data_IF_809376009980
#
_entry.id   IF_809376009980
#
_cell.length_a   1.000
_cell.length_b   1.000
_cell.length_c   1.000
_cell.angle_alpha   90.00
_cell.angle_beta   90.00
_cell.angle_gamma   90.00
#
_symmetry.space_group_name_H-M   'P 1'
#
loop_
_entity.id
_entity.type
_entity.pdbx_description
1 polymer ?
#
# COMPACT_ATOMS: atom_id res chain seq x y z
N UNK A 1 23.19 72.62 -16.57
CA UNK A 1 21.95 72.19 -16.66
C UNK A 1 21.64 71.33 -16.09
N UNK A 2 20.31 71.12 -14.78
CA UNK A 2 20.13 70.49 -14.30
C UNK A 2 19.28 69.54 -15.16
N UNK A 3 19.52 67.71 -14.72
CA UNK A 3 18.49 66.92 -14.64
C UNK A 3 18.22 66.30 -13.40
N UNK A 4 16.92 66.86 -13.26
CA UNK A 4 16.35 66.18 -12.04
C UNK A 4 16.47 65.32 -11.91
N UNK A 5 16.92 63.88 -10.85
CA UNK A 5 16.44 62.51 -11.00
C UNK A 5 15.13 62.93 -9.78
N UNK A 6 13.78 61.89 -10.12
CA UNK A 6 12.78 62.03 -9.13
C UNK A 6 12.79 60.48 -8.67
N UNK A 7 13.44 60.84 -7.48
CA UNK A 7 13.31 59.48 -6.24
C UNK A 7 11.95 59.34 -6.46
N UNK A 8 11.16 58.20 -7.03
CA UNK A 8 9.86 57.57 -6.59
C UNK A 8 9.86 56.52 -5.28
N UNK A 9 9.75 56.53 -3.63
CA UNK A 9 9.46 55.99 -2.68
C UNK A 9 8.24 55.35 -3.45
N UNK A 10 8.40 53.83 -3.16
CA UNK A 10 7.78 52.68 -3.43
C UNK A 10 7.56 52.18 -2.12
N UNK A 11 6.82 52.56 -1.40
CA UNK A 11 6.31 52.03 0.25
C UNK A 11 6.06 50.49 0.04
N UNK A 12 7.18 49.51 0.48
CA UNK A 12 6.74 48.41 1.11
C UNK A 12 5.70 48.03 1.34
N UNK A 13 4.54 47.48 0.93
CA UNK A 13 3.40 46.40 1.84
C UNK A 13 3.56 45.16 1.57
N UNK A 14 4.34 44.52 2.96
CA UNK A 14 4.54 43.26 3.04
C UNK A 14 3.10 42.32 3.50
N UNK A 15 2.17 42.29 3.00
CA UNK A 15 1.34 41.41 2.89
C UNK A 15 1.86 40.27 3.78
N UNK A 16 1.84 40.09 5.07
CA UNK A 16 1.52 38.65 6.02
C UNK A 16 0.65 38.00 5.58
N UNK A 17 0.11 36.94 4.39
CA UNK A 17 -0.18 35.80 4.09
C UNK A 17 0.50 34.91 5.34
N UNK A 18 -0.54 34.78 6.49
CA UNK A 18 -0.63 33.72 6.96
C UNK A 18 -1.43 32.62 6.68
N UNK A 19 -0.40 31.61 6.28
CA UNK A 19 -1.13 30.55 5.74
C UNK A 19 -1.74 29.94 7.03
N UNK A 20 -2.79 30.13 7.18
CA UNK A 20 -4.48 28.98 7.56
C UNK A 20 -3.91 27.77 6.68
N UNK A 21 -2.91 27.23 7.21
CA UNK A 21 -3.17 25.48 6.82
C UNK A 21 -4.30 25.26 7.55
N UNK A 22 -5.15 24.41 6.81
CA UNK A 22 -6.35 23.51 7.21
C UNK A 22 -5.87 22.38 7.44
N UNK A 23 -5.52 21.85 8.80
CA UNK A 23 -4.74 20.62 9.33
C UNK A 23 -6.67 19.57 8.73
N UNK A 24 -5.76 18.76 7.20
CA UNK A 24 -6.58 17.80 7.27
C UNK A 24 -7.19 17.42 8.35
N UNK A 25 -8.73 17.45 8.03
CA UNK A 25 -9.52 16.77 8.87
C UNK A 25 -9.01 15.36 9.13
N UNK A 26 -8.51 15.07 11.03
CA UNK A 26 -8.76 13.53 11.51
C UNK A 26 -9.27 12.77 10.82
N UNK A 27 -8.82 11.54 9.84
CA UNK A 27 -9.93 10.35 9.47
C UNK A 27 -10.52 9.94 10.92
N UNK A 28 -11.83 10.16 11.41
CA UNK A 28 -12.20 9.61 12.39
C UNK A 28 -12.31 8.27 12.31
N UNK A 29 -11.87 7.66 13.39
CA UNK A 29 -11.54 6.50 13.95
C UNK A 29 -12.42 5.50 13.67
N UNK A 30 -12.99 5.12 12.62
CA UNK A 30 -13.58 4.44 12.45
C UNK A 30 -13.14 2.99 12.74
N UNK A 31 -13.95 1.79 12.98
CA UNK A 31 -13.77 0.82 13.39
C UNK A 31 -13.93 -0.81 12.11
N UNK A 32 -14.83 0.13 11.48
CA UNK A 32 -15.27 -0.89 10.36
C UNK A 32 -15.65 0.73 8.90
N UNK A 33 -15.91 -0.38 7.85
CA UNK A 33 -16.07 0.55 6.30
C UNK A 33 -16.05 -0.43 5.48
N UNK A 34 -16.50 0.48 4.33
CA UNK A 34 -16.41 -0.60 2.90
C UNK A 34 -15.42 0.13 1.91
N UNK A 35 -14.59 -0.38 0.84
CA UNK A 35 -14.11 0.23 -0.16
C UNK A 35 -14.22 -0.86 -1.36
N UNK A 36 -14.05 -0.25 -2.70
CA UNK A 36 -14.35 -0.56 -3.52
C UNK A 36 -13.31 -0.81 -4.36
N UNK A 37 -12.56 -1.68 -5.19
CA UNK A 37 -11.73 -1.47 -6.06
C UNK A 37 -11.55 -2.04 -7.86
N UNK A 38 -10.83 -1.19 -8.82
CA UNK A 38 -11.29 -1.68 -10.19
C UNK A 38 -9.63 -1.72 -10.41
N UNK A 39 -9.07 -3.62 -10.93
CA UNK A 39 -7.91 -3.46 -11.91
C UNK A 39 -7.80 -3.29 -13.30
N UNK A 40 -7.47 -2.67 -14.09
CA UNK A 40 -7.29 -2.17 -15.57
C UNK A 40 -5.98 -2.38 -16.28
N UNK A 41 -5.87 -3.61 -16.96
CA UNK A 41 -5.28 -2.74 -17.89
C UNK A 41 -5.79 -2.29 -19.05
N UNK A 42 -5.06 -0.51 -19.21
CA UNK A 42 -5.66 -0.03 -20.15
C UNK A 42 -4.96 0.23 -21.57
N UNK A 43 -3.88 -0.50 -21.59
CA UNK A 43 -3.32 -0.78 -23.24
C UNK A 43 -2.79 0.57 -23.35
N UNK A 44 -2.02 1.01 -22.44
CA UNK A 44 -1.70 2.78 -23.10
C UNK A 44 -0.44 2.56 -23.77
N UNK A 45 0.04 1.68 -24.74
CA UNK A 45 1.23 1.27 -25.52
C UNK A 45 1.16 2.86 -26.86
N UNK A 46 1.67 2.91 -27.21
CA UNK A 46 2.10 3.74 -28.20
C UNK A 46 0.93 3.06 -29.36
N UNK A 47 -0.24 4.03 -30.04
CA UNK A 47 -1.17 3.64 -31.03
C UNK A 47 -0.87 2.58 -32.01
N UNK A 48 0.39 2.68 -32.40
CA UNK A 48 1.32 1.78 -33.65
C UNK A 48 1.40 0.88 -33.23
N UNK A 49 1.39 0.22 -32.06
CA UNK A 49 1.75 -0.99 -31.51
C UNK A 49 0.95 -1.00 -30.54
N UNK A 50 -0.44 -0.51 -30.11
CA UNK A 50 -1.15 -1.58 -29.02
C UNK A 50 -2.61 -2.40 -29.76
N UNK A 51 -2.39 -3.65 -29.16
CA UNK A 51 -3.28 -4.37 -29.54
C UNK A 51 -4.65 -4.16 -29.24
N UNK A 52 -5.07 -2.84 -29.03
CA UNK A 52 -6.46 -2.62 -28.32
C UNK A 52 -7.40 -2.18 -29.11
N UNK A 53 -8.61 -2.32 -29.69
CA UNK A 53 -9.20 -2.02 -30.74
C UNK A 53 -9.86 -0.59 -31.09
N UNK A 54 -9.51 0.12 -30.59
CA UNK A 54 -9.65 1.87 -30.80
C UNK A 54 -8.72 2.64 -30.09
N UNK A 55 -8.84 3.52 -30.64
CA UNK A 55 -7.94 4.51 -30.26
C UNK A 55 -7.71 5.15 -28.91
N UNK A 56 -6.06 5.26 -28.48
CA UNK A 56 -5.67 5.40 -27.64
C UNK A 56 -5.99 6.34 -26.75
N UNK A 57 -5.84 7.41 -27.36
CA UNK A 57 -5.96 8.76 -26.31
C UNK A 57 -7.54 8.86 -25.82
N UNK A 58 -8.64 8.52 -27.14
CA UNK A 58 -9.72 8.87 -26.77
C UNK A 58 -10.20 8.09 -25.70
N UNK A 59 -9.80 6.36 -25.99
CA UNK A 59 -10.17 5.56 -25.01
C UNK A 59 -9.41 5.70 -23.61
N UNK A 60 -8.49 6.04 -23.72
CA UNK A 60 -7.79 6.27 -22.07
C UNK A 60 -8.58 7.62 -21.56
N UNK A 61 -9.15 8.06 -22.04
CA UNK A 61 -9.41 9.76 -21.30
C UNK A 61 -11.11 9.68 -21.07
N UNK A 62 -11.94 8.22 -21.91
CA UNK A 62 -13.08 7.67 -21.53
C UNK A 62 -13.13 6.96 -20.13
N UNK A 63 -11.92 6.16 -20.20
CA UNK A 63 -11.33 5.23 -19.32
C UNK A 63 -11.35 5.89 -18.10
N UNK A 64 -10.17 6.90 -18.07
CA UNK A 64 -10.27 8.14 -16.94
C UNK A 64 -11.58 8.59 -16.23
N UNK A 65 -12.72 9.20 -17.14
CA UNK A 65 -14.06 9.80 -17.15
C UNK A 65 -14.54 8.93 -16.07
N UNK A 66 -14.72 6.94 -16.21
CA UNK A 66 -15.58 6.04 -16.06
C UNK A 66 -14.92 5.33 -14.71
N UNK A 67 -13.69 5.58 -14.72
CA UNK A 67 -12.99 5.00 -13.07
C UNK A 67 -13.88 5.42 -11.89
N UNK A 68 -14.23 6.85 -11.48
CA UNK A 68 -14.85 8.09 -10.79
C UNK A 68 -15.93 6.97 -9.60
N UNK A 69 -16.30 5.69 -9.94
CA UNK A 69 -17.45 4.64 -8.83
C UNK A 69 -16.62 4.63 -8.22
N UNK A 70 -15.23 4.06 -8.49
CA UNK A 70 -14.40 2.95 -7.46
C UNK A 70 -13.31 3.62 -6.59
N UNK A 71 -12.89 3.61 -5.71
CA UNK A 71 -12.47 3.77 -4.74
C UNK A 71 -10.85 3.89 -4.40
N UNK A 72 -10.51 2.77 -5.39
CA UNK A 72 -8.85 2.54 -5.25
C UNK A 72 -8.96 1.55 -6.71
N UNK A 73 -8.21 2.37 -7.44
CA UNK A 73 -7.98 1.69 -9.33
C UNK A 73 -6.42 1.80 -9.37
N UNK A 74 -6.12 0.34 -9.54
CA UNK A 74 -4.98 0.21 -9.91
C UNK A 74 -5.08 -0.19 -11.91
N UNK A 75 -4.12 0.89 -12.49
CA UNK A 75 -4.20 0.48 -14.00
C UNK A 75 -2.68 -0.09 -13.96
N UNK A 76 -2.92 -0.96 -15.23
CA UNK A 76 -1.52 -1.43 -15.65
C UNK A 76 -1.45 -1.06 -16.81
N UNK A 77 -0.21 -1.06 -18.06
CA UNK A 77 0.20 -0.06 -19.26
C UNK A 77 -0.29 1.09 -19.31
N UNK A 78 -0.05 1.76 -18.54
CA UNK A 78 -0.55 3.28 -18.29
C UNK A 78 0.77 3.95 -18.33
N UNK A 79 1.05 4.20 -19.78
CA UNK A 79 2.46 4.47 -20.55
C UNK A 79 2.14 5.63 -21.22
N UNK A 80 1.34 5.94 -22.51
CA UNK A 80 2.01 7.59 -23.32
C UNK A 80 0.60 8.22 -23.33
N UNK A 81 -0.19 7.58 -22.62
CA UNK A 81 -1.71 8.37 -22.55
C UNK A 81 -1.74 8.78 -21.28
N UNK A 82 -0.93 8.82 -19.99
CA UNK A 82 -0.82 8.86 -18.69
C UNK A 82 -1.14 10.35 -18.57
N UNK A 83 -1.10 11.25 -19.13
CA UNK A 83 -2.18 12.51 -18.83
C UNK A 83 -3.25 12.66 -19.20
N UNK A 84 -4.04 11.82 -20.26
CA UNK A 84 -5.03 12.17 -20.71
C UNK A 84 -5.81 11.23 -19.75
N UNK A 85 -5.57 10.42 -19.35
CA UNK A 85 -6.14 9.38 -18.12
C UNK A 85 -6.34 10.15 -16.96
N UNK A 86 -5.11 10.78 -15.99
CA UNK A 86 -5.30 11.54 -14.96
C UNK A 86 -5.68 12.78 -15.18
N UNK A 87 -6.04 13.54 -16.65
CA UNK A 87 -6.67 14.89 -16.71
C UNK A 87 -8.11 14.75 -16.79
N UNK A 88 -8.23 13.69 -17.05
CA UNK A 88 -9.87 13.16 -16.99
C UNK A 88 -10.47 12.69 -15.87
N UNK A 89 -9.96 11.82 -15.00
CA UNK A 89 -10.43 11.50 -13.72
C UNK A 89 -10.34 13.03 -13.04
N UNK A 90 -11.49 12.90 -12.52
CA UNK A 90 -11.50 14.13 -10.97
C UNK A 90 -12.14 13.52 -9.55
N UNK A 91 -12.05 12.36 -9.71
CA UNK A 91 -12.40 11.52 -8.25
C UNK A 91 -11.20 11.24 -7.43
N UNK A 92 -10.31 10.62 -8.09
CA UNK A 92 -9.64 10.45 -7.22
C UNK A 92 -8.48 10.82 -6.96
N UNK A 93 -8.02 11.89 -5.69
CA UNK A 93 -7.21 13.06 -5.08
C UNK A 93 -5.71 12.69 -4.75
N UNK A 94 -5.38 11.36 -4.48
CA UNK A 94 -4.51 10.20 -4.23
C UNK A 94 -4.11 9.08 -4.76
N UNK A 95 -2.93 9.99 -5.75
CA UNK A 95 -2.30 9.36 -7.57
C UNK A 95 -0.65 9.56 -7.01
N UNK A 96 -0.65 7.76 -7.73
CA UNK A 96 1.05 7.70 -7.74
C UNK A 96 1.66 8.40 -8.77
N UNK A 97 3.08 9.08 -8.76
CA UNK A 97 3.60 9.84 -10.03
C UNK A 97 3.51 8.60 -11.11
N UNK A 98 4.04 9.36 -12.68
CA UNK A 98 4.20 8.17 -13.40
C UNK A 98 5.60 7.89 -13.28
N UNK A 99 5.98 6.86 -13.84
CA UNK A 99 7.42 6.51 -14.01
C UNK A 99 7.59 6.49 -15.59
N UNK A 100 7.32 7.08 -16.60
CA UNK A 100 7.47 7.52 -17.55
C UNK A 100 6.54 6.63 -18.67
N UNK A 101 6.69 7.06 -20.30
CA UNK A 101 6.17 6.08 -21.68
C UNK A 101 6.66 4.54 -21.37
N UNK A 102 5.97 3.83 -22.42
CA UNK A 102 7.08 2.53 -22.75
C UNK A 102 8.04 2.69 -22.60
N UNK A 103 8.72 1.50 -22.54
CA UNK A 103 10.20 2.02 -23.02
C UNK A 103 11.31 2.08 -21.92
N UNK A 104 10.49 3.23 -20.60
CA UNK A 104 11.52 4.01 -19.33
C UNK A 104 10.31 3.48 -18.44
N UNK A 105 9.06 3.66 -18.19
CA UNK A 105 8.18 3.60 -17.26
C UNK A 105 7.97 1.95 -16.95
N UNK A 106 7.10 1.56 -15.82
CA UNK A 106 6.33 0.20 -15.78
C UNK A 106 4.80 0.34 -16.26
N UNK A 107 4.48 1.66 -16.53
CA UNK A 107 3.28 1.33 -16.82
C UNK A 107 2.08 0.91 -15.24
N UNK A 108 2.67 1.24 -14.12
CA UNK A 108 1.78 0.57 -13.40
C UNK A 108 1.13 2.23 -12.16
N UNK A 109 0.18 2.80 -12.31
CA UNK A 109 -0.24 3.49 -11.30
C UNK A 109 -1.29 3.43 -10.23
N UNK A 110 -1.62 3.53 -9.39
CA UNK A 110 -2.41 3.71 -8.80
C UNK A 110 -3.60 5.01 -8.81
N UNK A 111 -4.82 5.57 -8.55
CA UNK A 111 -5.45 6.05 -8.39
C UNK A 111 -6.73 5.89 -7.72
N UNK A 112 -6.46 6.82 -6.02
CA UNK A 112 -7.42 6.50 -4.98
C UNK A 112 -8.21 8.09 -4.34
N UNK A 113 -9.08 7.48 -4.15
CA UNK A 113 -9.94 8.20 -2.80
C UNK A 113 -9.38 8.06 -1.21
N UNK A 114 -9.10 7.27 -1.18
CA UNK A 114 -8.33 7.07 -0.13
C UNK A 114 -6.76 6.99 0.43
N UNK A 115 -6.05 7.87 1.43
CA UNK A 115 -5.37 8.52 1.70
C UNK A 115 -4.20 6.99 1.63
N UNK A 116 -3.00 7.73 1.43
CA UNK A 116 -1.89 6.47 1.60
C UNK A 116 -0.77 6.73 1.88
N UNK A 117 0.32 6.23 2.75
CA UNK A 117 1.69 6.35 3.24
C UNK A 117 2.38 7.10 2.18
N UNK A 118 2.48 8.41 1.97
CA UNK A 118 3.67 8.48 0.55
C UNK A 118 4.93 8.15 1.02
N UNK A 119 5.21 7.91 2.18
CA UNK A 119 6.61 7.32 2.28
C UNK A 119 6.88 6.07 2.12
N UNK A 120 5.46 4.82 2.34
CA UNK A 120 6.00 3.70 1.73
C UNK A 120 5.58 3.41 -0.01
N UNK A 121 5.45 4.20 -0.53
CA UNK A 121 4.97 3.62 -1.94
C UNK A 121 6.87 3.46 -3.12
N UNK A 122 6.29 2.09 -3.11
CA UNK A 122 7.71 2.07 -4.05
C UNK A 122 7.11 0.99 -5.14
N UNK A 123 8.44 0.74 -6.42
CA UNK A 123 8.15 0.54 -7.66
C UNK A 123 9.42 -0.61 -7.59
N UNK A 124 8.94 -1.57 -7.93
CA UNK A 124 9.89 -2.51 -8.16
C UNK A 124 10.09 -3.01 -9.59
N UNK A 125 11.02 -3.13 -10.16
CA UNK A 125 10.91 -4.29 -11.37
C UNK A 125 10.70 -5.97 -11.48
N UNK A 126 10.92 -6.32 -11.99
CA UNK A 126 10.77 -7.51 -12.51
C UNK A 126 12.43 -8.19 -12.82
N UNK A 127 12.90 -9.32 -11.48
CA UNK A 127 14.38 -9.66 -12.03
C UNK A 127 14.47 -10.45 -13.34
N UNK A 128 13.17 -11.13 -14.06
CA UNK A 128 13.31 -12.18 -14.71
C UNK A 128 12.13 -11.45 -16.32
N UNK A 129 12.93 -11.46 -16.87
CA UNK A 129 11.46 -11.05 -18.60
C UNK A 129 11.93 -11.62 -19.55
N UNK A 130 10.68 -11.90 -20.74
CA UNK A 130 11.52 -12.25 -21.93
C UNK A 130 11.16 -11.17 -23.18
N UNK A 131 11.57 -11.32 -24.00
CA UNK A 131 11.63 -10.50 -25.51
C UNK A 131 10.67 -10.62 -26.12
N UNK A 132 10.06 -11.90 -26.58
CA UNK A 132 9.22 -12.38 -27.90
C UNK A 132 7.97 -11.76 -27.20
N UNK A 133 7.26 -11.90 -26.12
CA UNK A 133 6.32 -10.75 -25.96
C UNK A 133 6.37 -9.16 -25.28
N UNK A 134 7.77 -9.00 -25.87
CA UNK A 134 8.35 -7.40 -25.70
C UNK A 134 8.41 -7.26 -24.14
N UNK A 135 8.11 -8.08 -22.86
CA UNK A 135 8.24 -7.27 -21.56
C UNK A 135 9.54 -7.14 -20.86
N UNK A 136 10.56 -7.50 -21.99
CA UNK A 136 11.89 -7.11 -21.52
C UNK A 136 12.75 -5.61 -21.82
N UNK A 137 10.88 -5.15 -22.83
CA UNK A 137 11.19 -4.09 -23.39
C UNK A 137 10.79 -2.92 -22.95
N UNK A 138 10.59 -2.91 -21.70
CA UNK A 138 10.10 -1.65 -20.43
C UNK A 138 10.20 -2.12 -19.13
N UNK A 139 10.50 -2.10 -18.27
CA UNK A 139 10.47 -2.01 -16.49
C UNK A 139 9.27 -2.24 -16.39
N UNK A 140 8.51 -3.87 -16.48
CA UNK A 140 7.17 -4.33 -16.00
C UNK A 140 7.77 -4.81 -14.50
N UNK A 141 6.99 -5.23 -13.67
CA UNK A 141 7.14 -5.09 -12.06
C UNK A 141 5.90 -4.95 -11.13
N UNK A 142 5.98 -4.59 -10.19
CA UNK A 142 5.02 -4.38 -9.48
C UNK A 142 4.91 -3.14 -8.61
N UNK A 143 4.03 -2.42 -8.08
CA UNK A 143 3.93 -1.35 -7.13
C UNK A 143 3.44 -1.94 -5.85
N UNK A 144 4.45 -1.00 -4.81
CA UNK A 144 3.74 -1.31 -3.38
C UNK A 144 3.05 0.00 -2.79
N UNK A 145 1.76 0.07 -2.15
CA UNK A 145 1.74 1.30 -1.20
C UNK A 145 0.63 0.93 0.11
N UNK A 146 0.75 1.72 1.21
CA UNK A 146 -0.11 1.57 2.27
C UNK A 146 -1.54 2.47 2.26
N UNK A 147 -2.51 1.80 1.80
CA UNK A 147 -3.21 2.75 2.07
C UNK A 147 -4.20 2.69 3.52
N UNK A 148 -4.35 3.86 4.27
CA UNK A 148 -4.83 4.04 5.19
C UNK A 148 -6.71 4.13 5.23
N UNK A 149 -6.79 3.30 5.78
CA UNK A 149 -8.64 3.01 6.25
C UNK A 149 -9.13 3.73 7.14
N UNK A 150 -8.32 4.25 7.98
CA UNK A 150 -8.88 5.38 9.18
C UNK A 150 -7.33 5.21 10.16
N UNK A 151 -7.45 6.23 10.94
CA UNK A 151 -6.13 6.07 12.10
C UNK A 151 -5.65 4.60 12.45
N UNK A 152 -4.21 4.25 12.10
CA UNK A 152 -3.67 2.67 12.76
C UNK A 152 -4.47 1.68 11.80
N UNK A 153 -4.99 1.69 10.86
CA UNK A 153 -5.70 0.67 9.97
C UNK A 153 -5.24 1.00 8.49
N UNK A 154 -4.67 0.05 8.16
CA UNK A 154 -3.93 0.19 6.79
C UNK A 154 -3.74 -0.99 6.46
N UNK A 155 -4.10 -1.32 4.79
CA UNK A 155 -4.16 -2.25 3.77
C UNK A 155 -2.96 -2.39 3.06
N UNK A 156 -1.81 -3.24 2.58
CA UNK A 156 -0.89 -3.37 1.51
C UNK A 156 -1.31 -3.51 -0.11
N UNK A 157 -1.43 -2.35 -0.71
CA UNK A 157 -1.87 -2.57 -2.04
C UNK A 157 -0.61 -2.97 -2.82
N UNK A 158 -0.89 -3.99 -4.05
CA UNK A 158 0.07 -4.37 -4.67
C UNK A 158 -0.17 -4.24 -6.23
N UNK A 159 0.22 -3.40 -7.21
CA UNK A 159 0.15 -3.19 -8.74
C UNK A 159 0.80 -4.11 -9.25
N UNK A 160 0.54 -4.86 -10.22
CA UNK A 160 1.56 -5.81 -11.15
C UNK A 160 0.98 -5.52 -12.19
N UNK A 161 2.07 -6.49 -13.28
CA UNK A 161 1.90 -6.57 -14.43
C UNK A 161 3.12 -7.65 -14.60
N UNK A 162 3.14 -8.89 -14.84
CA UNK A 162 3.74 -9.98 -15.17
C UNK A 162 3.95 -10.28 -16.47
N UNK A 163 5.13 -11.16 -16.60
CA UNK A 163 5.29 -11.27 -18.08
C UNK A 163 4.14 -11.79 -18.94
N UNK A 164 4.16 -10.98 -19.74
CA UNK A 164 2.82 -11.94 -21.17
C UNK A 164 3.24 -13.33 -22.20
N UNK A 165 2.24 -13.99 -22.66
CA UNK A 165 2.89 -15.20 -23.39
C UNK A 165 2.49 -16.38 -22.94
N UNK A 166 2.64 -17.74 -23.94
CA UNK A 166 2.45 -18.88 -23.26
C UNK A 166 3.47 -19.40 -23.69
N UNK A 167 4.72 -19.06 -24.03
CA UNK A 167 5.72 -19.76 -24.33
C UNK A 167 6.56 -20.47 -23.01
N UNK A 168 7.29 -21.45 -23.18
CA UNK A 168 7.72 -22.51 -21.65
C UNK A 168 8.64 -21.28 -20.72
N UNK A 169 9.42 -20.46 -21.76
CA UNK A 169 10.03 -18.83 -21.31
C UNK A 169 9.00 -18.07 -20.62
N UNK A 170 8.51 -17.61 -21.42
CA UNK A 170 6.95 -16.84 -20.47
C UNK A 170 6.40 -17.26 -19.70
N UNK A 171 6.16 -18.19 -19.39
CA UNK A 171 5.64 -19.02 -18.24
C UNK A 171 6.77 -19.30 -16.89
N UNK A 172 7.90 -19.50 -16.92
CA UNK A 172 9.16 -19.72 -16.22
C UNK A 172 9.18 -18.13 -15.64
N UNK A 173 9.36 -17.33 -16.43
CA UNK A 173 9.25 -15.56 -16.46
C UNK A 173 8.32 -15.23 -15.17
N UNK A 174 7.01 -15.57 -15.46
CA UNK A 174 6.04 -15.49 -14.89
C UNK A 174 6.19 -15.86 -13.35
N UNK A 175 6.33 -17.44 -13.40
CA UNK A 175 6.63 -18.38 -11.93
C UNK A 175 7.62 -17.51 -11.03
N UNK A 176 8.58 -16.88 -11.79
CA UNK A 176 10.01 -16.40 -11.00
C UNK A 176 9.25 -14.94 -10.80
N UNK A 177 8.46 -13.68 -11.29
CA UNK A 177 7.54 -13.25 -11.06
C UNK A 177 6.69 -13.34 -9.58
N UNK A 178 5.81 -13.91 -9.60
CA UNK A 178 5.01 -14.19 -8.37
C UNK A 178 5.85 -14.73 -7.30
N UNK A 179 6.74 -15.65 -7.34
CA UNK A 179 8.28 -15.93 -6.19
C UNK A 179 8.50 -14.18 -5.74
N UNK A 180 9.12 -13.60 -6.80
CA UNK A 180 9.64 -12.23 -6.22
C UNK A 180 8.73 -11.27 -5.96
N UNK A 181 7.27 -11.28 -6.03
CA UNK A 181 6.74 -11.03 -5.36
C UNK A 181 6.22 -11.45 -3.71
N UNK A 182 6.10 -13.05 -3.46
CA UNK A 182 5.95 -14.05 -2.42
C UNK A 182 7.10 -12.92 -1.41
N UNK A 183 8.78 -12.63 -2.36
CA UNK A 183 9.32 -12.70 -1.24
C UNK A 183 9.40 -11.26 -0.65
N UNK A 184 8.87 -9.93 -1.41
CA UNK A 184 8.55 -8.66 -0.93
C UNK A 184 7.56 -9.20 0.20
N UNK A 185 6.29 -9.39 -0.41
CA UNK A 185 5.02 -9.52 0.78
C UNK A 185 5.32 -10.05 2.02
N UNK A 186 6.25 -11.41 2.17
CA UNK A 186 7.23 -11.81 3.04
C UNK A 186 7.77 -10.88 3.95
N UNK A 187 8.49 -10.04 3.48
CA UNK A 187 8.97 -8.56 4.23
C UNK A 187 8.61 -7.73 4.32
N UNK A 188 7.34 -7.03 3.49
CA UNK A 188 7.00 -5.86 3.85
C UNK A 188 5.17 -5.72 4.19
N UNK A 189 4.90 -7.46 4.44
CA UNK A 189 3.30 -7.16 4.82
C UNK A 189 2.85 -8.08 6.14
N UNK A 190 4.15 -8.61 6.41
CA UNK A 190 3.82 -9.31 7.55
C UNK A 190 2.94 -8.93 8.69
N UNK A 191 2.20 -9.31 9.34
CA UNK A 191 1.13 -8.84 10.16
C UNK A 191 0.17 -7.95 9.47
N UNK A 192 0.35 -7.12 8.37
CA UNK A 192 -0.44 -6.96 7.63
C UNK A 192 -1.84 -7.26 6.86
N UNK A 193 -2.74 -6.54 6.23
CA UNK A 193 -3.93 -7.26 5.41
C UNK A 193 -3.27 -6.70 4.39
N UNK A 194 -3.75 -7.07 3.12
CA UNK A 194 -3.18 -7.19 1.77
C UNK A 194 -4.01 -7.52 0.91
N UNK A 195 -4.04 -6.74 -0.45
CA UNK A 195 -4.60 -6.82 -1.41
C UNK A 195 -3.68 -6.54 -2.55
N UNK A 196 -3.64 -8.00 -3.55
CA UNK A 196 -2.50 -8.12 -4.75
C UNK A 196 -3.63 -8.09 -5.57
N UNK A 197 -3.62 -6.95 -6.60
CA UNK A 197 -4.24 -6.88 -7.97
C UNK A 197 -3.55 -6.33 -9.07
N UNK A 198 -4.22 -6.77 -10.40
CA UNK A 198 -3.36 -6.61 -11.27
C UNK A 198 -3.30 -7.98 -13.11
N UNK A 199 -2.77 -7.18 -14.12
CA UNK A 199 -2.54 -7.77 -15.02
C UNK A 199 -1.40 -9.07 -14.60
N UNK A 200 -2.10 -10.37 -14.14
CA UNK A 200 -0.95 -11.05 -13.77
C UNK A 200 -0.77 -12.51 -15.07
N UNK A 201 -0.90 -11.88 -15.98
CA UNK A 201 -1.25 -12.88 -17.09
C UNK A 201 -1.79 -14.35 -17.18
N UNK A 202 -1.83 -14.70 -15.94
CA UNK A 202 -2.15 -16.18 -14.86
C UNK A 202 -3.52 -16.78 -15.83
N UNK A 203 -3.87 -17.95 -15.44
CA UNK A 203 -5.14 -18.60 -15.58
C UNK A 203 -4.32 -19.93 -14.84
N UNK A 204 -5.67 -20.21 -13.93
CA UNK A 204 -5.93 -21.47 -12.77
C UNK A 204 -5.63 -22.35 -13.74
N UNK A 205 -6.19 -22.47 -14.95
CA UNK A 205 -6.59 -23.97 -15.96
C UNK A 205 -5.01 -23.71 -16.44
N UNK A 206 -4.53 -23.02 -16.33
CA UNK A 206 -2.85 -22.91 -17.31
C UNK A 206 -2.17 -23.94 -16.86
N UNK A 207 -1.75 -24.67 -17.38
CA UNK A 207 -0.63 -25.80 -16.57
C UNK A 207 0.78 -24.81 -15.92
N UNK A 208 1.31 -24.48 -16.76
CA UNK A 208 2.60 -23.32 -16.60
C UNK A 208 2.16 -22.62 -15.60
N UNK A 209 1.62 -21.83 -15.15
CA UNK A 209 1.35 -20.93 -14.29
C UNK A 209 1.00 -21.36 -12.84
N UNK A 210 0.98 -20.10 -11.91
CA UNK A 210 1.28 -20.83 -10.41
C UNK A 210 0.27 -19.92 -9.42
N UNK A 211 -0.73 -19.17 -10.45
CA UNK A 211 -1.41 -18.08 -9.52
C UNK A 211 -2.19 -18.94 -8.28
N UNK A 212 -2.43 -20.19 -8.49
CA UNK A 212 -3.23 -20.83 -7.06
C UNK A 212 -1.67 -21.15 -6.03
N UNK A 213 -1.04 -21.27 -6.75
CA UNK A 213 0.42 -21.71 -5.68
C UNK A 213 0.94 -20.45 -4.97
N UNK A 214 0.99 -19.28 -5.91
CA UNK A 214 1.09 -17.91 -5.40
C UNK A 214 0.17 -16.99 -4.26
N UNK A 215 -1.25 -17.67 -4.45
CA UNK A 215 -2.39 -17.42 -3.95
C UNK A 215 -1.84 -18.18 -2.11
N UNK A 216 -1.98 -19.49 -2.52
CA UNK A 216 -1.37 -20.00 -0.99
C UNK A 216 0.03 -19.89 -0.44
N UNK A 217 0.86 -19.48 -0.67
CA UNK A 217 1.97 -19.44 -0.42
C UNK A 217 2.11 -17.87 0.62
N UNK A 218 0.70 -16.82 0.12
CA UNK A 218 0.67 -15.45 0.92
C UNK A 218 -0.75 -15.54 1.53
N UNK A 219 -1.21 -16.75 1.71
CA UNK A 219 -2.51 -16.87 2.91
C UNK A 219 -3.49 -16.04 1.99
N UNK A 220 -3.65 -15.60 0.53
CA UNK A 220 -4.42 -14.83 0.18
C UNK A 220 -5.70 -15.76 -0.51
N UNK A 221 -6.96 -15.03 -0.61
CA UNK A 221 -8.37 -15.57 -1.28
C UNK A 221 -8.62 -14.59 -2.50
N UNK A 222 -8.96 -15.26 -3.62
CA UNK A 222 -9.07 -14.80 -4.99
C UNK A 222 -10.96 -14.68 -4.97
N UNK A 223 -11.74 -13.66 -4.89
CA UNK A 223 -12.99 -13.37 -5.12
C UNK A 223 -13.65 -13.85 -5.97
N UNK A 224 -13.22 -14.17 -6.97
CA UNK A 224 -13.85 -15.06 -8.27
C UNK A 224 -13.68 -16.24 -7.78
N UNK A 225 -12.64 -16.79 -6.97
CA UNK A 225 -12.62 -18.26 -7.17
C UNK A 225 -13.99 -18.34 -5.56
N UNK A 226 -14.20 -17.21 -4.56
CA UNK A 226 -14.82 -17.66 -3.32
C UNK A 226 -16.33 -17.54 -3.71
N UNK A 227 -16.46 -16.12 -4.64
CA UNK A 227 -17.90 -15.61 -4.51
C UNK A 227 -18.41 -16.38 -6.22
N UNK A 228 -17.73 -16.34 -7.21
CA UNK A 228 -18.45 -16.77 -8.29
C UNK A 228 -18.30 -18.53 -8.48
N UNK A 229 -16.95 -19.38 -8.55
CA UNK A 229 -16.49 -20.80 -8.13
C UNK A 229 -16.71 -21.38 -7.01
N UNK A 230 -17.58 -20.68 -6.04
CA UNK A 230 -17.86 -21.35 -4.77
C UNK A 230 -16.84 -22.21 -3.64
N UNK A 231 -15.79 -21.38 -3.72
CA UNK A 231 -14.58 -21.65 -3.04
C UNK A 231 -13.61 -22.49 -3.68
N UNK A 232 -13.96 -23.44 -4.73
CA UNK A 232 -13.78 -24.18 -5.51
C UNK A 232 -12.52 -23.63 -6.66
N UNK A 233 -11.36 -23.61 -7.06
CA UNK A 233 -10.35 -23.27 -8.03
C UNK A 233 -10.88 -24.27 -9.11
N UNK A 234 -10.93 -23.91 -10.70
CA UNK A 234 -10.67 -24.91 -11.97
C UNK A 234 -9.04 -25.63 -11.82
N UNK A 235 -9.07 -26.60 -12.11
CA UNK A 235 -8.19 -27.89 -11.90
C UNK A 235 -6.78 -27.13 -12.86
N UNK A 236 -5.83 -27.34 -12.49
CA UNK A 236 -4.47 -27.00 -13.26
C UNK A 236 -4.11 -27.58 -14.30
N UNK A 237 -4.51 -27.44 -14.99
CA UNK A 237 -4.07 -27.70 -16.61
C UNK A 237 -5.47 -28.25 -17.50
N UNK A 238 -6.64 -28.06 -16.88
CA UNK A 238 -8.20 -28.24 -17.12
C UNK A 238 -8.26 -27.47 -18.33
N UNK A 239 -9.25 -27.69 -19.30
CA UNK A 239 -9.68 -26.87 -20.87
C UNK A 239 -10.04 -25.57 -19.83
N UNK A 240 -9.53 -24.75 -21.08
CA UNK A 240 -9.63 -22.75 -20.37
C UNK A 240 -11.02 -22.62 -20.79
N UNK A 241 -11.53 -21.93 -19.19
CA UNK A 241 -12.29 -21.00 -19.30
C UNK A 241 -13.08 -20.00 -20.04
N UNK A 242 -12.68 -20.19 -21.39
CA UNK A 242 -12.81 -18.89 -22.27
C UNK A 242 -14.15 -18.26 -22.47
N UNK A 243 -13.58 -16.55 -21.97
CA UNK A 243 -14.81 -15.76 -22.44
C UNK A 243 -15.27 -15.49 -23.67
N UNK A 244 -16.93 -15.20 -23.55
CA UNK A 244 -17.48 -14.92 -24.80
C UNK A 244 -17.33 -13.38 -24.85
N UNK A 245 -16.65 -12.60 -25.82
CA UNK A 245 -16.36 -11.01 -25.71
C UNK A 245 -17.56 -10.54 -27.03
N UNK A 246 -18.38 -11.62 -27.54
CA UNK A 246 -19.25 -11.31 -28.74
C UNK A 246 -20.46 -10.13 -27.57
N UNK A 247 -20.64 -10.64 -26.96
CA UNK A 247 -21.91 -9.65 -26.61
C UNK A 247 -21.47 -8.22 -25.82
N UNK A 248 -22.45 -7.32 -25.25
CA UNK A 248 -22.55 -6.28 -24.71
C UNK A 248 -21.84 -6.53 -23.11
N UNK A 249 -21.89 -7.71 -22.78
CA UNK A 249 -21.76 -8.12 -21.25
C UNK A 249 -20.95 -9.27 -21.57
N UNK A 250 -19.68 -9.74 -20.57
CA UNK A 250 -18.81 -10.70 -20.24
C UNK A 250 -19.12 -11.51 -19.22
N UNK A 251 -19.63 -12.57 -19.20
CA UNK A 251 -20.14 -13.57 -17.70
C UNK A 251 -18.98 -13.51 -16.79
N UNK A 252 -19.06 -13.54 -15.29
CA UNK A 252 -18.36 -13.63 -14.32
C UNK A 252 -17.72 -15.48 -14.24
N UNK A 253 -18.28 -15.95 -14.94
CA UNK A 253 -18.13 -17.54 -15.28
C UNK A 253 -16.89 -18.36 -15.37
N UNK A 254 -16.40 -17.35 -16.95
CA UNK A 254 -15.52 -17.57 -17.77
C UNK A 254 -13.86 -16.83 -16.70
N UNK A 255 -12.96 -17.57 -16.91
CA UNK A 255 -11.72 -16.96 -16.28
C UNK A 255 -11.00 -16.01 -17.63
N UNK A 256 -10.45 -14.65 -16.33
CA UNK A 256 -9.68 -13.70 -17.61
C UNK A 256 -8.31 -13.91 -17.00
N UNK A 257 -7.15 -12.70 -16.99
CA UNK A 257 -5.78 -12.67 -16.42
C UNK A 257 -5.63 -12.13 -15.49
N UNK A 258 -6.36 -11.25 -15.69
CA UNK A 258 -6.33 -10.00 -14.39
C UNK A 258 -6.65 -11.08 -13.19
N UNK A 259 -6.03 -10.74 -11.80
CA UNK A 259 -6.68 -11.17 -11.01
C UNK A 259 -6.56 -9.78 -9.38
N UNK A 260 -7.95 -10.23 -8.86
CA UNK A 260 -7.50 -9.66 -7.22
C UNK A 260 -7.70 -10.48 -6.45
N UNK A 261 -6.60 -10.45 -5.28
CA UNK A 261 -6.43 -11.35 -4.36
C UNK A 261 -6.46 -10.53 -3.22
N UNK A 262 -6.65 -10.82 -1.79
CA UNK A 262 -6.50 -10.46 -0.63
C UNK A 262 -6.54 -11.31 0.61
N UNK A 263 -6.23 -10.89 1.63
CA UNK A 263 -6.01 -11.34 2.78
C UNK A 263 -6.49 -10.05 3.83
N UNK A 264 -6.96 -10.53 5.09
CA UNK A 264 -7.38 -9.89 6.01
C UNK A 264 -5.78 -10.25 7.22
N UNK A 265 -5.74 -10.13 8.08
CA UNK A 265 -4.70 -9.53 9.46
C UNK A 265 -5.38 -10.28 10.52
N UNK A 266 -4.78 -10.21 11.96
CA UNK A 266 -5.02 -10.45 13.15
C UNK A 266 -5.84 -8.92 13.90
N UNK A 267 -5.59 -7.50 13.04
CA UNK A 267 -5.96 -6.65 13.42
C UNK A 267 -6.89 -5.98 12.76
N UNK A 268 -7.13 -6.57 10.82
CA UNK A 268 -7.97 -5.78 9.88
C UNK A 268 -8.72 -7.26 9.43
N UNK A 269 -9.73 -7.33 9.46
CA UNK A 269 -10.79 -8.44 8.73
C UNK A 269 -10.82 -7.62 7.65
N UNK A 270 -10.65 -8.32 6.35
CA UNK A 270 -10.98 -7.76 5.00
C UNK A 270 -12.17 -9.01 4.41
N UNK A 271 -13.11 -8.63 3.71
CA UNK A 271 -13.87 -10.18 2.94
C UNK A 271 -14.01 -8.90 1.94
N UNK A 272 -14.06 -9.87 0.30
CA UNK A 272 -15.03 -9.11 -0.65
C UNK A 272 -16.67 -9.60 -0.47
N UNK A 273 -16.97 -9.02 -1.00
CA UNK A 273 -18.39 -8.55 -0.83
C UNK A 273 -19.22 -9.27 -2.25
N UNK A 274 -18.34 -8.52 -3.38
CA UNK A 274 -18.99 -8.66 -4.83
C UNK A 274 -17.76 -8.50 -5.63
N UNK A 275 -17.58 -9.42 -6.77
CA UNK A 275 -16.88 -9.73 -7.79
C UNK A 275 -17.56 -9.13 -9.06
N UNK A 276 -17.06 -8.80 -9.74
CA UNK A 276 -17.70 -8.32 -11.10
C UNK A 276 -16.60 -7.85 -11.99
N UNK A 277 -16.76 -8.90 -13.35
CA UNK A 277 -16.52 -8.22 -14.78
C UNK A 277 -17.50 -7.12 -15.27
N UNK A 278 -16.21 -5.60 -15.11
CA UNK A 278 -17.08 -4.58 -15.74
C UNK A 278 -17.03 -4.11 -17.15
N UNK A 279 -17.00 -5.20 -17.77
CA UNK A 279 -16.91 -5.09 -19.52
C UNK A 279 -17.80 -3.92 -20.16
N UNK A 280 -19.21 -4.48 -19.62
CA UNK A 280 -20.44 -3.32 -20.09
C UNK A 280 -20.11 -1.63 -19.94
N UNK A 281 -19.46 -1.55 -18.54
CA UNK A 281 -19.11 -0.09 -18.38
C UNK A 281 -18.17 0.72 -19.16
N UNK A 282 -17.14 -0.46 -19.90
CA UNK A 282 -15.68 0.62 -20.64
C UNK A 282 -15.98 -0.07 -22.26
N UNK A 283 -17.31 -0.17 -22.67
CA UNK A 283 -17.33 -0.13 -23.84
C UNK A 283 -16.94 1.69 -25.00
N UNK A 284 -17.09 1.54 -25.66
CA UNK A 284 -17.79 2.51 -26.96
C UNK A 284 -19.24 3.06 -26.99
N UNK A 285 -19.32 4.04 -27.41
CA UNK A 285 -20.79 4.17 -27.74
C UNK A 285 -20.81 2.84 -28.87
N UNK A 286 -20.21 2.41 -29.79
CA UNK A 286 -20.46 1.90 -30.82
C UNK A 286 -20.17 -0.12 -30.39
N UNK A 287 -19.81 -0.43 -28.80
CA UNK A 287 -19.80 -1.57 -28.34
C UNK A 287 -18.60 -2.00 -28.10
N UNK A 288 -17.55 -1.33 -28.99
CA UNK A 288 -15.87 -1.97 -28.86
C UNK A 288 -15.60 -1.11 -27.41
N UNK A 289 -14.79 -2.24 -26.97
CA UNK A 289 -13.69 -2.20 -25.58
C UNK A 289 -12.54 -1.18 -25.78
N UNK A 290 -12.90 -0.16 -24.55
CA UNK A 290 -11.87 0.51 -24.70
C UNK A 290 -10.44 0.34 -24.28
N UNK A 291 -10.03 -0.88 -23.83
CA UNK A 291 -8.78 -1.81 -23.78
C UNK A 291 -8.96 -3.32 -24.67
N UNK A 292 -8.29 -4.13 -24.78
CA UNK A 292 -8.01 -5.32 -25.34
C UNK A 292 -8.07 -6.03 -23.84
N UNK A 293 -8.47 -5.52 -22.67
CA UNK A 293 -8.33 -6.21 -21.38
C UNK A 293 -10.34 -6.00 -20.67
N UNK A 294 -10.71 -6.87 -20.31
CA UNK A 294 -11.82 -6.67 -19.23
C UNK A 294 -11.79 -5.89 -17.85
N UNK A 295 -11.93 -5.21 -17.37
CA UNK A 295 -11.54 -4.39 -15.98
C UNK A 295 -11.86 -5.19 -14.94
N UNK A 296 -11.35 -5.77 -13.97
CA UNK A 296 -12.13 -6.17 -12.84
C UNK A 296 -12.75 -5.87 -11.07
N UNK A 297 -13.36 -5.94 -10.81
CA UNK A 297 -13.70 -5.07 -10.21
C UNK A 297 -14.03 -5.57 -8.42
N UNK A 298 -13.83 -5.45 -7.75
CA UNK A 298 -14.62 -5.88 -6.12
C UNK A 298 -14.65 -4.94 -4.87
N UNK A 299 -15.75 -5.14 -4.07
CA UNK A 299 -16.12 -4.19 -3.17
C UNK A 299 -15.69 -5.15 -1.79
N UNK A 300 -14.79 -4.57 -0.84
CA UNK A 300 -14.44 -4.88 0.43
C UNK A 300 -15.24 -4.33 1.60
N UNK A 301 -15.43 -5.45 2.94
CA UNK A 301 -16.17 -4.59 3.84
C UNK A 301 -14.89 -5.05 4.71
N UNK A 302 -14.75 -4.45 5.77
CA UNK A 302 -13.20 -4.21 6.16
C UNK A 302 -13.98 -4.14 8.02
N UNK A 303 -13.08 -4.45 9.02
CA UNK A 303 -13.30 -4.08 10.50
C UNK A 303 -12.41 -4.43 10.99
N UNK A 304 -11.88 -3.79 12.00
CA UNK A 304 -11.24 -3.46 12.76
C UNK A 304 -10.96 -4.64 14.07
N UNK A 305 -10.25 -5.28 14.44
CA UNK A 305 -10.22 -6.28 15.63
C UNK A 305 -10.32 -5.47 16.90
N UNK A 306 -11.56 -5.76 17.65
CA UNK A 306 -11.53 -4.57 18.79
C UNK A 306 -11.00 -4.90 20.55
N UNK A 307 -10.36 -5.49 20.27
CA UNK A 307 -8.82 -5.90 21.01
C UNK A 307 -7.61 -5.51 20.44
N UNK A 308 -7.37 -4.79 20.00
CA UNK A 308 -6.26 -4.54 19.38
C UNK A 308 -6.44 -2.43 18.65
N UNK A 309 -5.54 -1.49 19.14
CA UNK A 309 -5.54 -0.50 18.32
C UNK A 309 -4.26 0.27 17.80
N UNK A 310 -4.13 0.08 16.44
CA UNK A 310 -2.09 0.91 16.04
C UNK A 310 -2.30 2.50 16.34
N UNK A 311 -1.78 2.91 16.92
CA UNK A 311 -1.41 4.46 16.18
C UNK A 311 -1.03 4.70 14.93
N UNK A 312 -1.30 6.09 14.58
CA UNK A 312 -0.72 6.42 13.33
C UNK A 312 1.39 6.09 13.38
N UNK A 313 1.68 6.07 12.52
CA UNK A 313 3.45 5.63 12.46
C UNK A 313 3.71 7.04 12.10
N UNK A 314 5.10 7.25 13.00
CA UNK A 314 5.95 8.37 12.71
C UNK A 314 7.48 7.83 11.90
N UNK A 315 7.75 9.42 11.61
CA UNK A 315 8.94 8.49 11.21
C UNK A 315 9.16 8.54 9.49
N UNK A 316 10.71 8.28 8.69
CA UNK A 316 10.70 7.85 7.28
C UNK A 316 10.86 6.80 6.86
N UNK A 317 10.83 6.74 5.44
CA UNK A 317 10.92 5.45 4.22
C UNK A 317 12.09 4.44 4.54
N UNK A 318 12.92 4.44 5.48
CA UNK A 318 14.00 4.03 5.45
C UNK A 318 13.97 2.78 6.67
N UNK A 319 14.67 2.13 6.43
CA UNK A 319 15.38 0.98 6.99
C UNK A 319 13.61 -0.29 6.67
N UNK A 320 13.97 -1.44 7.09
CA UNK A 320 13.25 -2.69 6.74
C UNK A 320 11.75 -2.37 8.09
N UNK A 321 10.61 -3.16 6.85
CA UNK A 321 9.10 -2.84 7.64
C UNK A 321 9.18 -3.68 8.87
N UNK A 322 8.61 -3.57 10.17
CA UNK A 322 7.70 -4.64 11.29
C UNK A 322 6.81 -4.22 11.09
N UNK A 323 5.74 -5.31 12.12
CA UNK A 323 4.57 -5.17 12.68
C UNK A 323 4.89 -6.89 13.50
N UNK A 324 4.27 -5.82 15.12
CA UNK A 324 4.54 -7.21 16.18
C UNK A 324 3.26 -7.66 16.23
N UNK A 325 1.92 -6.91 15.44
CA UNK A 325 0.78 -7.40 16.48
C UNK A 325 0.34 -9.02 16.09
N UNK A 326 1.15 -9.71 15.49
CA UNK A 326 0.96 -11.32 15.81
C UNK A 326 1.58 -11.78 16.99
N UNK A 327 2.70 -11.38 17.41
CA UNK A 327 3.44 -11.73 18.29
C UNK A 327 2.41 -11.06 19.74
N UNK A 328 1.50 -10.27 19.87
CA UNK A 328 1.31 -9.38 21.06
C UNK A 328 -0.64 -9.96 20.85
N UNK A 329 -0.53 -11.03 22.14
CA UNK A 329 -1.65 -11.82 22.37
C UNK A 329 -2.62 -10.24 23.13
N UNK A 330 -3.98 -10.44 22.78
CA UNK A 330 -5.15 -9.69 23.33
C UNK A 330 -4.95 -9.99 25.20
N UNK A 331 -5.00 -8.91 25.33
CA UNK A 331 -4.40 -8.43 27.19
C UNK A 331 -3.04 -8.39 27.57
N UNK A 332 -2.24 -8.36 26.39
CA UNK A 332 -0.81 -8.62 26.53
C UNK A 332 -0.18 -7.28 27.78
N UNK A 333 0.52 -7.86 28.67
CA UNK A 333 1.05 -7.07 29.89
C UNK A 333 2.02 -6.98 29.35
N UNK A 334 2.84 -5.46 29.56
CA UNK A 334 4.24 -5.37 29.38
C UNK A 334 5.08 -5.50 30.93
N UNK A 335 5.63 -5.74 30.54
CA UNK A 335 6.88 -6.30 32.12
C UNK A 335 8.14 -5.01 32.04
N UNK A 336 8.66 -4.39 31.02
CA UNK A 336 9.31 -3.31 31.10
C UNK A 336 9.45 -3.17 29.28
N UNK A 337 9.57 -1.79 29.71
CA UNK A 337 10.56 -1.07 28.09
C UNK A 337 12.13 -0.87 28.10
N UNK A 338 12.35 -0.73 27.09
CA UNK A 338 13.90 -0.66 27.26
C UNK A 338 14.21 0.21 25.67
N UNK A 339 15.56 0.98 25.88
CA UNK A 339 15.73 1.85 24.35
C UNK A 339 16.89 1.73 24.40
N UNK A 340 17.50 1.47 23.05
CA UNK A 340 19.12 2.34 23.11
C UNK A 340 19.44 3.43 22.50
N UNK A 341 19.91 4.54 22.54
CA UNK A 341 19.95 5.86 22.13
C UNK A 341 21.23 6.59 22.54
N UNK A 342 21.67 7.16 21.64
CA UNK A 342 23.02 8.41 21.48
C UNK A 342 22.22 9.77 21.46
N UNK A 343 22.48 10.42 20.05
CA UNK A 343 21.57 11.33 20.27
C UNK A 343 20.65 11.11 18.74
N UNK A 344 20.19 9.72 18.53
CA UNK A 344 19.40 9.23 17.82
C UNK A 344 18.53 8.05 18.44
N UNK A 345 17.40 7.32 18.49
CA UNK A 345 17.40 5.89 19.22
C UNK A 345 17.48 4.86 18.11
N UNK A 346 18.70 4.41 18.26
CA UNK A 346 19.27 3.29 17.67
C UNK A 346 18.33 1.68 17.43
N UNK A 347 17.51 1.54 19.22
CA UNK A 347 16.52 0.68 19.06
C UNK A 347 15.67 1.13 20.55
N UNK A 348 14.50 0.34 20.37
CA UNK A 348 13.67 0.05 21.08
C UNK A 348 13.09 -1.19 21.38
N UNK A 349 12.89 -1.61 22.67
CA UNK A 349 12.03 -3.02 22.79
C UNK A 349 10.89 -3.12 24.40
N UNK A 350 10.24 -3.82 24.04
CA UNK A 350 9.05 -3.70 24.87
C UNK A 350 8.56 -5.45 25.36
N UNK A 351 9.25 -5.84 26.68
CA UNK A 351 9.02 -7.10 27.24
C UNK A 351 7.54 -7.53 27.76
N UNK A 352 6.93 -8.83 27.00
CA UNK A 352 5.61 -9.21 28.04
C UNK A 352 5.86 -9.96 28.87
N UNK A 353 4.68 -9.98 29.77
CA UNK A 353 4.82 -11.01 30.75
C UNK A 353 4.55 -12.78 30.66
N UNK A 354 4.59 -12.73 28.95
CA UNK A 354 4.33 -14.23 28.46
C UNK A 354 5.95 -14.52 28.42
N UNK A 355 6.55 -13.89 28.44
CA UNK A 355 7.96 -14.18 28.01
C UNK A 355 8.62 -13.30 26.59
N UNK A 356 7.78 -13.07 25.58
CA UNK A 356 8.12 -12.50 24.31
C UNK A 356 8.79 -10.96 24.24
N UNK A 357 9.74 -10.87 23.89
CA UNK A 357 10.10 -9.78 23.78
C UNK A 357 10.63 -9.00 22.32
N UNK A 358 9.87 -8.19 22.29
CA UNK A 358 9.57 -7.62 20.99
C UNK A 358 10.83 -6.02 20.57
N UNK A 359 11.60 -6.42 19.79
CA UNK A 359 13.02 -5.42 19.57
C UNK A 359 13.28 -5.28 18.10
N UNK A 360 13.29 -3.14 17.92
CA UNK A 360 13.36 -3.13 16.70
C UNK A 360 14.41 -2.08 16.58
N UNK A 361 15.41 -1.78 15.70
CA UNK A 361 16.59 -1.14 15.32
C UNK A 361 18.12 -1.93 16.25
N UNK A 362 18.91 -0.97 15.65
CA UNK A 362 20.37 -1.47 15.59
C UNK A 362 21.06 -1.52 16.78
N UNK A 363 22.09 -2.00 17.25
CA UNK A 363 22.79 -2.00 18.30
C UNK A 363 23.70 -0.89 18.86
N UNK A 364 23.40 0.41 18.15
CA UNK A 364 23.95 1.05 18.72
C UNK A 364 23.73 2.25 20.08
N UNK A 365 24.60 3.52 20.51
CA UNK A 365 23.84 4.13 21.50
C UNK A 365 24.15 3.19 23.02
N UNK A 366 23.72 3.66 24.11
CA UNK A 366 23.68 3.37 25.37
C UNK A 366 22.65 2.83 25.72
N UNK A 367 22.13 1.52 26.10
CA UNK A 367 20.95 0.41 26.74
C UNK A 367 20.68 1.87 27.82
N UNK A 368 18.90 1.77 28.37
CA UNK A 368 18.39 1.87 29.44
C UNK A 368 17.21 1.15 29.42
N UNK A 369 16.54 0.76 30.30
CA UNK A 369 15.50 -0.17 30.43
C UNK A 369 14.98 0.22 32.04
N UNK A 370 13.42 0.19 31.55
CA UNK A 370 11.98 0.03 33.16
C UNK A 370 11.59 -0.53 32.95
N UNK A 371 11.67 -1.76 34.39
CA UNK A 371 10.96 -2.56 34.92
C UNK A 371 9.71 -2.01 35.34
N UNK A 372 8.75 -2.32 34.76
CA UNK A 372 7.15 -2.22 34.95
C UNK A 372 6.94 -2.82 36.37
N UNK A 373 6.05 -1.95 37.74
CA UNK A 373 5.83 -2.56 38.67
C UNK A 373 4.39 -3.44 38.70
N UNK A 374 3.51 -3.78 39.86
CA UNK A 374 2.65 -4.68 39.74
C UNK A 374 1.46 -3.52 39.16
N UNK A 375 0.59 -3.71 38.41
CA UNK A 375 -0.18 -2.43 37.88
C UNK A 375 0.03 -1.37 37.41
N UNK A 376 1.58 -1.35 37.11
CA UNK A 376 2.19 -0.22 36.17
C UNK A 376 2.11 -0.62 34.31
N UNK A 377 1.38 0.23 33.73
CA UNK A 377 1.67 -0.02 32.38
C UNK A 377 2.33 1.01 31.70
N UNK A 378 2.46 0.79 30.50
CA UNK A 378 2.99 2.30 29.34
C UNK A 378 1.74 3.30 29.24
N UNK A 379 1.27 4.28 28.70
CA UNK A 379 0.19 5.13 28.38
C UNK A 379 0.45 5.72 27.35
N UNK A 380 1.98 6.52 27.85
CA UNK A 380 2.08 7.43 26.41
C UNK A 380 3.96 7.29 25.73
N UNK A 381 3.74 7.77 24.22
CA UNK A 381 5.54 8.10 24.10
C UNK A 381 5.39 9.28 23.30
N UNK A 382 6.30 10.36 23.79
CA UNK A 382 6.94 10.99 23.15
C UNK A 382 8.02 11.00 22.33
N UNK A 383 7.56 11.51 21.08
CA UNK A 383 8.62 11.15 19.68
C UNK A 383 9.09 12.24 19.19
N UNK A 384 10.36 12.14 18.67
CA UNK A 384 10.52 13.22 17.53
C UNK A 384 11.63 12.78 16.72
N UNK A 385 11.68 13.18 15.61
CA UNK A 385 11.87 12.73 14.42
C UNK A 385 13.24 14.07 13.59
N UNK A 386 14.03 13.58 13.39
CA UNK A 386 14.83 14.39 12.14
C UNK A 386 15.50 14.03 11.08
N UNK A 387 16.47 14.16 10.04
CA UNK A 387 17.32 14.32 9.32
C UNK A 387 18.80 13.85 9.68
N UNK A 388 19.50 12.73 9.26
CA UNK A 388 20.69 12.20 9.52
C UNK A 388 21.31 11.93 7.76
N UNK A 389 22.55 12.52 7.41
CA UNK A 389 22.92 12.15 6.01
C UNK A 389 21.80 11.90 4.82
N UNK A 390 20.43 12.84 4.75
CA UNK A 390 19.24 12.71 3.96
C UNK A 390 18.32 11.41 4.42
N UNK A 391 18.52 10.60 6.17
CA UNK A 391 18.01 9.74 6.01
C UNK A 391 16.89 10.32 7.63
N UNK A 392 15.39 10.55 6.95
CA UNK A 392 14.80 10.59 8.19
C UNK A 392 14.45 9.66 9.22
N UNK A 393 14.78 9.66 10.87
CA UNK A 393 14.85 8.70 11.83
C UNK A 393 14.32 9.24 13.15
N UNK A 394 14.06 8.82 14.19
CA UNK A 394 13.63 9.07 15.34
C UNK A 394 15.15 9.20 15.67
N UNK A 395 14.86 10.27 16.62
CA UNK A 395 16.08 11.46 17.15
C UNK A 395 15.54 11.20 18.80
N UNK A 396 14.52 11.11 19.25
CA UNK A 396 14.17 11.08 20.17
C UNK A 396 12.80 10.25 20.60
N UNK A 397 12.92 9.21 22.18
CA UNK A 397 11.37 8.59 22.16
C UNK A 397 11.65 8.95 24.12
N UNK A 398 10.25 9.43 24.44
CA UNK A 398 10.32 9.26 26.00
C UNK A 398 9.09 8.25 26.60
N UNK A 399 8.87 7.92 26.72
CA UNK A 399 7.92 6.78 27.47
C UNK A 399 7.17 7.02 28.43
N UNK A 400 6.18 7.66 28.90
CA UNK A 400 5.28 7.30 30.40
C UNK A 400 4.58 6.67 30.38
N UNK A 401 4.38 6.37 32.21
CA UNK A 401 3.40 5.26 32.75
C UNK A 401 2.27 5.84 33.98
N UNK A 402 1.59 4.87 33.72
CA UNK A 402 0.35 5.53 34.84
C UNK A 402 1.09 6.16 36.02
N UNK A 403 1.46 5.29 36.70
CA UNK A 403 2.77 6.27 37.91
C UNK A 403 3.55 7.20 37.42
N UNK A 404 3.44 7.92 36.66
CA UNK A 404 4.36 9.14 36.04
C UNK A 404 5.87 8.73 35.62
N UNK A 405 6.04 7.32 35.86
CA UNK A 405 7.54 7.30 35.66
C UNK A 405 8.05 6.57 34.42
N UNK A 406 9.15 8.02 33.77
CA UNK A 406 9.38 7.85 32.53
C UNK A 406 10.37 6.93 32.31
N UNK A 407 11.05 6.46 30.65
CA UNK A 407 12.02 6.08 30.15
C UNK A 407 12.52 7.19 28.65
N UNK A 408 13.54 7.98 28.70
CA UNK A 408 13.56 8.75 27.75
C UNK A 408 15.58 8.78 27.01
N UNK A 409 15.36 9.03 26.12
CA UNK A 409 16.65 8.89 25.23
C UNK A 409 16.63 9.48 23.76
N UNK A 410 18.18 9.93 23.46
CA UNK A 410 18.22 10.76 22.52
C UNK A 410 17.59 12.31 22.36
N UNK A 411 17.97 12.70 21.35
CA UNK A 411 17.47 14.07 21.62
C UNK A 411 16.66 14.92 20.86
N UNK A 412 15.77 15.95 21.70
CA UNK A 412 14.47 16.22 21.13
C UNK A 412 15.27 17.34 19.82
N UNK A 413 13.79 17.25 18.66
CA UNK A 413 14.15 18.34 17.80
C UNK A 413 12.76 19.19 17.66
N UNK A 414 12.54 19.71 16.49
CA UNK A 414 11.01 20.75 16.79
C UNK A 414 10.05 19.97 15.65
N UNK A 415 10.40 18.91 15.39
CA UNK A 415 9.14 17.86 14.98
C UNK A 415 9.29 16.61 15.65
N UNK A 416 8.07 17.35 16.59
CA UNK A 416 7.59 15.88 17.54
C UNK A 416 6.30 15.92 17.49
N UNK A 417 5.84 14.25 18.36
CA UNK A 417 4.25 13.83 18.47
C UNK A 417 4.04 13.12 19.57
N UNK A 418 3.40 13.10 20.48
CA UNK A 418 2.90 12.41 21.26
C UNK A 418 2.12 11.16 20.58
N UNK A 419 2.00 10.27 20.82
CA UNK A 419 0.87 8.87 21.01
C UNK A 419 0.69 8.65 22.39
N UNK A 420 -0.81 8.50 22.15
CA UNK A 420 -1.36 8.05 23.65
C UNK A 420 -2.27 6.83 23.59
N UNK A 421 -1.93 6.33 24.23
CA UNK A 421 -2.73 5.06 24.62
C UNK A 421 -4.55 5.14 24.96
N UNK A 422 -5.48 4.89 24.48
CA UNK A 422 -7.03 5.15 24.83
C UNK A 422 -7.08 4.79 26.19
N UNK A 423 -8.14 5.46 26.72
CA UNK A 423 -8.79 4.93 28.19
C UNK A 423 -8.72 3.81 28.06
N UNK A 424 -8.06 3.08 29.53
CA UNK A 424 -8.34 1.33 29.42
C UNK A 424 -7.47 0.51 29.16
N UNK A 425 -6.58 1.34 27.88
CA UNK A 425 -5.71 0.16 27.00
C UNK A 425 -4.18 0.84 27.36
N UNK A 426 -3.31 0.12 27.06
CA UNK A 426 -1.73 0.22 27.32
C UNK A 426 -1.12 -0.28 25.90
N UNK A 427 0.10 0.26 25.84
CA UNK A 427 1.29 0.43 24.34
C UNK A 427 1.43 -1.61 24.78
N UNK A 428 2.18 -2.43 23.87
CA UNK A 428 2.26 -3.50 24.15
C UNK A 428 2.77 -4.47 23.21
N UNK A 429 3.13 -3.17 21.99
CA UNK A 429 4.28 -3.49 20.90
C UNK A 429 3.99 -2.71 19.56
N UNK A 430 5.02 -2.82 18.68
CA UNK A 430 5.13 -1.72 17.31
C UNK A 430 5.10 -2.04 16.55
N UNK A 431 4.84 -1.02 15.57
CA UNK A 431 4.73 -1.16 13.65
C UNK A 431 5.59 0.07 13.08
N UNK A 432 6.24 -0.29 12.27
CA UNK A 432 6.92 0.51 11.62
C UNK A 432 8.03 -0.07 11.08
N UNK A 433 9.30 0.58 10.80
CA UNK A 433 10.61 0.22 10.46
C UNK A 433 11.64 0.91 10.49
N UNK A 434 13.08 -0.31 10.36
CA UNK A 434 14.16 0.07 11.19
C UNK A 434 15.04 -0.75 10.57
N UNK A 435 16.55 -0.04 10.47
CA UNK A 435 17.44 -0.40 10.23
C UNK A 435 18.31 -0.41 11.71
N UNK A 436 19.64 -0.02 11.24
CA UNK A 436 20.87 0.25 12.12
C UNK A 436 20.56 1.02 13.44
N UNK A 437 19.17 1.84 13.31
CA UNK A 437 18.53 3.18 13.68
C UNK A 437 16.98 2.90 13.61
N UNK A 438 15.91 3.34 14.57
CA UNK A 438 14.59 3.48 14.02
C UNK A 438 14.60 4.72 13.54
N UNK A 439 13.41 4.10 12.37
CA UNK A 439 13.79 5.12 11.75
C UNK A 439 11.86 5.74 11.23
N UNK A 440 11.00 4.51 11.44
CA UNK A 440 9.28 4.73 11.80
C UNK A 440 8.87 4.27 12.53
N UNK A 441 7.95 4.34 13.27
CA UNK A 441 7.32 3.65 14.37
C UNK A 441 5.79 4.56 15.04
N UNK A 442 5.64 3.53 14.89
CA UNK A 442 3.62 3.63 15.80
C UNK A 442 3.80 2.23 16.91
N UNK A 443 2.16 2.47 17.69
CA UNK A 443 2.52 1.59 18.97
C UNK A 443 1.03 0.79 18.47
N UNK A 444 1.41 -0.24 18.64
CA UNK A 444 0.23 -1.41 19.12
C UNK A 444 -0.34 -1.13 20.69
N UNK A 445 -1.56 -0.76 20.81
CA UNK A 445 -2.30 -0.97 22.19
C UNK A 445 -3.04 -2.16 22.27
N UNK A 446 -3.38 -2.37 23.27
CA UNK A 446 -4.69 -3.40 23.59
C UNK A 446 -4.64 -3.12 25.17
N UNK A 447 -6.18 -3.72 25.43
CA UNK A 447 -6.72 -3.19 26.28
C UNK A 447 -6.18 -3.92 27.22
N UNK A 448 -6.22 -3.27 28.51
CA UNK A 448 -5.81 -3.99 30.13
C UNK A 448 -6.73 -4.71 30.88
#
# INVERSE_FOLDING_TARGET
>A
MRRRRLLACLAVAAAALGGLTAAAPAAAAADSGTFSVLSYNVAGLPEAISSAPTPRESSTTTIGQRIAPYDIVHVQEDFNYHAALYAADTAHAYRTPTSGGAGIGSGLNTLSKISHDEDDFERVRWNTCTFGSGDCLTPKGFTFMRERLAEGVYVDFYNLHTNAGSNDDDLAARRDNLSQLTGFITTHSAGNAVVVMGDTNTRYTRSGDTIAEFAAANGLTDPWIQLIRGGVAPAKGSEALVCDQTGTTVPNDCEVVDKILYRGSKLVSLNATSYNNEHSKFLTNGGLMLSDHDPLAVKFSWSRNGAFQLSDQFGGPHGDYYNDIDAVPAGARATSIALRAGSRVDQMSVSLSNGTTLTHGGTGGTAASLTLGSGEYVTSAYLCQGQKNGHTRIFHAKFTTNLGRTLAGGSTTSDCVTRTAPSGWQIAGFHGRSGDEVDKIGFIYTRR
#
